data_IF_706833754433
#
_entry.id   IF_706833754433
#
_cell.length_a   1.000
_cell.length_b   1.000
_cell.length_c   1.000
_cell.angle_alpha   90.00
_cell.angle_beta   90.00
_cell.angle_gamma   90.00
#
_symmetry.space_group_name_H-M   'P 1'
#
loop_
_entity.id
_entity.type
_entity.pdbx_description
1 polymer ?
#
# COMPACT_ATOMS: atom_id res chain seq x y z
N UNK A 1 27.65 27.58 41.58
CA UNK A 1 28.33 26.06 41.75
C UNK A 1 27.51 24.98 40.74
N UNK A 2 28.63 24.33 39.79
CA UNK A 2 28.82 23.41 38.95
C UNK A 2 27.93 22.19 39.15
N UNK A 3 27.41 21.52 37.66
CA UNK A 3 27.14 20.14 37.73
C UNK A 3 25.49 19.81 37.00
N UNK A 4 25.33 20.19 36.22
CA UNK A 4 25.37 18.64 35.17
C UNK A 4 24.86 17.37 35.37
N UNK A 5 23.71 16.72 34.74
CA UNK A 5 23.41 15.55 34.26
C UNK A 5 23.05 15.53 32.50
N UNK A 6 23.88 16.14 31.99
CA UNK A 6 23.28 15.84 30.07
C UNK A 6 24.11 14.79 30.14
N UNK A 7 24.10 13.75 28.96
CA UNK A 7 24.19 12.35 28.42
C UNK A 7 23.41 11.19 29.17
N UNK A 8 22.88 10.22 28.73
CA UNK A 8 23.32 9.23 27.55
C UNK A 8 21.68 9.26 26.50
N UNK A 9 21.82 9.72 25.17
CA UNK A 9 21.46 8.90 24.38
C UNK A 9 21.87 8.81 22.90
N UNK A 10 23.00 7.69 22.76
CA UNK A 10 24.07 8.16 21.47
C UNK A 10 23.03 8.03 20.21
N UNK A 11 23.61 9.05 19.53
CA UNK A 11 22.72 9.09 18.13
C UNK A 11 23.46 7.96 16.62
N UNK A 12 23.13 6.99 17.26
CA UNK A 12 23.78 5.85 16.06
C UNK A 12 22.99 4.57 15.94
N UNK A 13 22.61 4.75 14.85
CA UNK A 13 21.15 3.80 14.40
C UNK A 13 20.13 4.15 15.21
N UNK A 14 19.36 5.29 14.99
CA UNK A 14 17.94 5.80 14.94
C UNK A 14 17.59 5.79 13.18
N UNK A 15 16.98 5.17 12.56
CA UNK A 15 15.98 4.58 11.90
C UNK A 15 15.33 5.44 11.28
N UNK A 16 15.94 6.13 9.95
CA UNK A 16 15.23 7.34 9.08
C UNK A 16 13.94 7.55 9.16
N UNK A 17 12.96 5.64 9.09
CA UNK A 17 11.67 5.07 8.92
C UNK A 17 11.48 6.00 10.30
N UNK A 18 11.87 6.11 11.78
CA UNK A 18 10.71 6.88 12.77
C UNK A 18 11.08 7.95 12.74
N UNK A 19 12.31 8.86 12.17
CA UNK A 19 11.68 10.41 12.14
C UNK A 19 10.28 10.66 11.15
N UNK A 20 10.29 10.10 10.00
CA UNK A 20 9.37 10.85 9.10
C UNK A 20 8.30 10.14 10.08
N UNK A 21 7.73 9.08 10.76
CA UNK A 21 6.46 8.94 11.49
C UNK A 21 6.08 9.73 12.30
N UNK A 22 7.11 10.26 13.27
CA UNK A 22 6.79 11.20 14.56
C UNK A 22 5.99 12.80 13.85
N UNK A 23 6.33 13.26 12.19
CA UNK A 23 6.05 14.25 11.59
C UNK A 23 4.35 14.52 10.99
N UNK A 24 3.51 13.30 11.47
CA UNK A 24 2.39 13.08 10.99
C UNK A 24 1.09 13.40 11.71
N UNK A 25 1.53 14.70 12.77
CA UNK A 25 0.86 14.91 13.59
C UNK A 25 0.57 15.82 14.28
N UNK A 26 1.34 17.28 13.80
CA UNK A 26 0.92 18.32 13.08
C UNK A 26 1.95 19.23 11.89
N UNK A 27 0.94 19.36 10.98
CA UNK A 27 0.49 20.58 10.13
C UNK A 27 -0.03 20.38 9.00
N UNK A 28 -0.86 20.75 7.97
CA UNK A 28 -1.72 21.00 7.02
C UNK A 28 -0.88 21.60 5.65
N UNK A 29 0.32 21.45 5.74
CA UNK A 29 1.81 21.85 4.92
C UNK A 29 2.19 20.39 4.20
N UNK A 30 1.65 20.23 2.79
CA UNK A 30 2.45 19.56 2.34
C UNK A 30 2.72 18.15 2.85
N UNK A 31 1.83 17.27 2.72
CA UNK A 31 2.37 15.52 3.00
C UNK A 31 3.13 15.27 1.80
N UNK A 32 4.68 15.76 2.18
CA UNK A 32 5.81 14.78 1.54
C UNK A 32 5.66 13.29 1.44
N UNK A 33 4.59 12.95 1.01
CA UNK A 33 4.78 11.33 0.71
C UNK A 33 6.13 10.65 0.02
N UNK A 34 6.67 9.68 1.01
CA UNK A 34 8.10 9.55 0.32
C UNK A 34 7.94 9.01 -0.98
N UNK A 35 8.50 8.96 -2.05
CA UNK A 35 8.91 8.96 -3.39
C UNK A 35 9.81 7.84 -3.76
N UNK A 36 9.69 7.39 -4.82
CA UNK A 36 10.95 7.11 -5.86
C UNK A 36 10.73 7.48 -7.26
N UNK A 37 11.65 7.68 -7.90
CA UNK A 37 11.53 7.71 -9.53
C UNK A 37 12.38 6.05 -9.83
N UNK A 38 11.53 5.10 -10.76
CA UNK A 38 11.21 4.33 -11.30
C UNK A 38 10.85 4.39 -12.65
N UNK A 39 12.31 4.45 -13.66
CA UNK A 39 11.96 4.75 -15.19
C UNK A 39 11.32 6.15 -15.37
N UNK A 40 10.71 6.05 -15.95
CA UNK A 40 9.36 7.71 -16.56
C UNK A 40 8.63 7.85 -15.18
N UNK A 41 8.56 7.06 -14.20
CA UNK A 41 7.01 7.22 -13.12
C UNK A 41 7.65 7.33 -12.11
N UNK A 42 7.10 8.31 -10.97
CA UNK A 42 7.52 8.62 -9.28
C UNK A 42 6.08 7.94 -8.82
N UNK A 43 6.52 7.11 -8.33
CA UNK A 43 6.18 6.03 -7.11
C UNK A 43 5.90 6.92 -6.13
N UNK A 44 4.86 6.29 -5.23
CA UNK A 44 4.56 6.18 -3.37
C UNK A 44 5.65 5.55 -2.53
N UNK A 45 6.34 5.09 -1.93
CA UNK A 45 6.98 4.22 -1.56
C UNK A 45 6.37 3.79 -0.03
N UNK A 46 4.92 4.13 0.09
CA UNK A 46 4.46 3.42 1.13
C UNK A 46 2.95 2.63 0.35
N UNK A 47 2.24 2.14 1.10
CA UNK A 47 0.72 1.73 0.86
C UNK A 47 -0.10 3.22 1.46
N UNK A 48 -0.90 3.31 0.73
CA UNK A 48 -1.77 4.86 0.85
C UNK A 48 -2.49 4.49 2.81
N UNK A 49 -2.63 5.30 3.15
CA UNK A 49 -3.57 5.05 4.77
C UNK A 49 -4.05 6.35 5.36
N UNK A 50 -4.99 6.67 4.61
CA UNK A 50 -5.84 7.72 3.86
C UNK A 50 -7.25 7.25 5.03
N UNK A 51 -7.78 8.06 5.91
CA UNK A 51 -9.09 8.08 6.38
C UNK A 51 -10.37 8.75 5.47
N UNK A 52 -10.17 9.53 4.42
CA UNK A 52 -11.53 10.56 4.31
C UNK A 52 -10.57 10.57 2.57
N UNK A 53 -11.41 10.70 2.00
CA UNK A 53 -11.48 11.38 0.14
C UNK A 53 -10.69 12.85 0.48
N UNK A 54 -10.34 13.52 -0.68
CA UNK A 54 -9.57 14.74 -1.36
C UNK A 54 -10.62 15.36 -0.85
N UNK A 55 -12.35 15.59 -0.78
CA UNK A 55 -12.98 16.20 -0.10
C UNK A 55 -13.18 16.82 1.26
N UNK A 56 -12.60 15.48 2.29
CA UNK A 56 -12.43 16.09 3.40
C UNK A 56 -13.60 14.79 3.38
N UNK A 57 -14.75 14.21 3.01
CA UNK A 57 -15.32 13.19 3.56
C UNK A 57 -14.99 12.20 3.81
N UNK A 58 -15.60 11.91 4.90
CA UNK A 58 -15.03 10.48 5.38
C UNK A 58 -15.24 8.93 4.90
N UNK A 59 -14.41 8.39 5.20
CA UNK A 59 -14.69 7.23 4.29
C UNK A 59 -15.49 5.73 5.67
N UNK A 60 -16.14 5.07 4.83
CA UNK A 60 -16.42 4.30 5.57
C UNK A 60 -15.73 3.31 6.47
N UNK A 61 -15.80 2.52 7.55
CA UNK A 61 -14.27 2.01 8.33
C UNK A 61 -14.84 1.27 9.43
N UNK A 62 -14.91 0.15 10.22
CA UNK A 62 -14.94 0.01 11.26
C UNK A 62 -16.12 -1.03 10.92
N UNK A 63 -16.57 -1.63 9.95
CA UNK A 63 -17.55 -2.55 9.28
C UNK A 63 -17.28 -4.11 9.82
N UNK A 64 -18.53 -4.36 10.43
CA UNK A 64 -18.42 -5.82 10.47
C UNK A 64 -18.44 -6.79 9.20
N UNK A 65 -18.15 -8.22 8.87
CA UNK A 65 -17.76 -8.82 8.29
C UNK A 65 -19.24 -8.71 7.27
N UNK A 66 -20.91 -8.75 7.67
CA UNK A 66 -21.84 -8.70 7.08
C UNK A 66 -22.18 -7.49 6.46
N UNK A 67 -22.15 -6.50 7.12
CA UNK A 67 -21.63 -4.47 7.08
C UNK A 67 -20.86 -4.53 5.71
N UNK A 68 -19.66 -5.33 5.66
CA UNK A 68 -18.36 -5.02 4.55
C UNK A 68 -19.33 -6.12 3.31
N UNK A 69 -19.53 -7.18 3.44
CA UNK A 69 -20.24 -7.81 2.31
C UNK A 69 -21.34 -6.96 1.43
N UNK A 70 -22.38 -6.19 2.12
CA UNK A 70 -23.09 -5.64 1.71
C UNK A 70 -22.86 -4.21 0.99
N UNK A 71 -21.57 -3.43 1.20
CA UNK A 71 -21.42 -2.63 0.77
C UNK A 71 -20.79 -2.11 -0.53
N UNK A 72 -21.70 -0.97 -1.23
CA UNK A 72 -21.60 -0.48 -2.46
C UNK A 72 -21.23 0.71 -2.55
N UNK A 73 -20.58 1.41 -1.67
CA UNK A 73 -20.32 2.22 -1.90
C UNK A 73 -18.35 2.58 -1.06
N UNK A 74 -17.74 3.24 -1.39
CA UNK A 74 -16.15 3.24 -0.68
C UNK A 74 -16.14 3.33 0.92
N UNK A 75 -15.21 1.86 0.60
CA UNK A 75 -14.42 2.09 2.40
C UNK A 75 -12.98 1.91 2.66
N UNK A 76 -12.15 1.92 3.97
CA UNK A 76 -11.39 1.06 4.47
C UNK A 76 -11.02 0.13 5.33
N UNK A 77 -10.49 -0.36 5.70
CA UNK A 77 -10.30 -1.21 6.93
C UNK A 77 -8.90 -1.56 7.17
N UNK A 78 -8.34 -1.22 8.67
CA UNK A 78 -7.34 -2.09 8.85
C UNK A 78 -7.41 -3.70 9.07
N UNK A 79 -6.37 -4.60 8.91
CA UNK A 79 -6.19 -5.57 8.65
C UNK A 79 -6.44 -6.15 10.07
N UNK A 80 -7.49 -6.92 10.30
CA UNK A 80 -7.89 -7.94 11.51
C UNK A 80 -8.58 -6.44 12.54
N UNK A 81 -8.13 -4.84 12.07
CA UNK A 81 -8.87 -4.45 12.86
C UNK A 81 -7.30 -4.24 14.08
N UNK A 82 -6.48 -4.28 13.87
CA UNK A 82 -4.87 -3.92 14.28
C UNK A 82 -4.70 -2.34 13.84
N UNK A 83 -4.70 -1.17 14.46
CA UNK A 83 -4.30 -0.46 14.14
C UNK A 83 -2.28 -0.08 14.28
N UNK A 84 -1.87 -1.42 14.43
CA UNK A 84 -0.15 -1.44 14.58
C UNK A 84 -0.16 -1.95 13.16
N UNK A 85 -0.71 -2.72 12.60
CA UNK A 85 -0.72 -3.10 11.12
C UNK A 85 -0.63 -2.26 10.69
N UNK A 86 -1.47 -1.21 10.36
CA UNK A 86 -1.87 0.15 9.63
C UNK A 86 -0.25 1.14 9.65
N UNK A 87 0.56 1.13 10.81
CA UNK A 87 1.87 1.43 10.45
C UNK A 87 2.88 1.16 9.52
N UNK A 88 2.24 -0.13 9.71
CA UNK A 88 4.04 -1.20 8.73
C UNK A 88 3.68 -1.24 7.27
N UNK A 89 1.77 -1.87 6.88
CA UNK A 89 1.27 -2.53 6.14
C UNK A 89 0.28 -1.36 4.58
N UNK A 90 -0.02 -0.19 6.19
CA UNK A 90 -0.82 0.82 4.90
C UNK A 90 -2.54 -0.02 5.50
N UNK A 91 -3.84 0.85 4.91
CA UNK A 91 -5.09 0.59 5.02
C UNK A 91 -5.19 -0.59 3.65
N UNK A 92 -6.05 -1.01 3.69
CA UNK A 92 -6.78 -1.94 2.77
C UNK A 92 -8.02 -1.02 2.18
N UNK A 93 -8.40 -1.11 1.17
CA UNK A 93 -9.54 -0.21 0.46
C UNK A 93 -10.40 -0.93 -0.53
N UNK A 94 -11.70 -0.77 -0.48
CA UNK A 94 -12.26 -1.67 -1.83
C UNK A 94 -12.39 -0.73 -3.18
N UNK A 95 -12.50 -1.54 -3.98
CA UNK A 95 -12.65 -0.29 -5.22
C UNK A 95 -13.71 0.72 -5.51
N UNK A 96 -14.80 0.75 -4.88
CA UNK A 96 -15.45 1.74 -4.69
C UNK A 96 -14.73 2.84 -4.26
N UNK A 97 -13.86 2.80 -3.46
CA UNK A 97 -13.17 4.12 -2.48
C UNK A 97 -12.07 4.61 -3.72
N UNK A 98 -11.26 3.20 -4.17
CA UNK A 98 -10.46 3.52 -5.12
C UNK A 98 -10.67 4.72 -6.47
N UNK A 99 -12.09 4.14 -7.21
CA UNK A 99 -12.73 5.09 -8.27
C UNK A 99 -13.63 5.71 -7.99
N UNK A 100 -13.58 6.56 -6.65
CA UNK A 100 -14.95 7.27 -6.39
C UNK A 100 -14.48 8.92 -6.61
N UNK A 101 -15.65 9.78 -7.26
CA UNK A 101 -15.13 10.56 -7.91
C UNK A 101 -14.88 12.19 -6.73
N UNK A 102 -14.42 11.79 -5.42
CA UNK A 102 -14.45 12.61 -4.38
C UNK A 102 -12.98 12.46 -4.05
N UNK A 103 -12.40 11.37 -4.53
CA UNK A 103 -11.01 11.55 -5.16
C UNK A 103 -10.59 10.58 -3.82
N UNK A 104 -9.46 9.29 -3.98
CA UNK A 104 -8.83 8.70 -2.57
C UNK A 104 -7.31 9.41 -2.35
N UNK A 105 -6.90 9.34 -3.55
CA UNK A 105 -5.57 9.54 -3.54
C UNK A 105 -5.23 11.08 -2.95
N UNK A 106 -3.86 11.53 -2.20
CA UNK A 106 -3.60 12.68 -1.91
C UNK A 106 -3.87 13.82 -2.51
N UNK A 107 -3.62 15.06 -2.93
CA UNK A 107 -3.18 16.23 -3.92
C UNK A 107 -1.94 15.75 -4.34
N UNK A 108 -1.78 16.21 -5.80
CA UNK A 108 -0.60 16.15 -6.94
C UNK A 108 -0.39 14.68 -7.03
N UNK A 109 -1.27 13.59 -6.49
CA UNK A 109 -1.07 11.96 -6.86
C UNK A 109 -2.21 11.16 -7.24
N UNK A 110 -2.27 10.37 -7.95
CA UNK A 110 -3.35 9.45 -8.33
C UNK A 110 -2.88 8.21 -8.41
N UNK A 111 -4.43 7.52 -8.45
CA UNK A 111 -4.33 6.05 -7.81
C UNK A 111 -3.61 5.18 -9.02
N UNK A 112 -2.45 4.51 -9.52
CA UNK A 112 -2.02 3.43 -10.54
C UNK A 112 -3.11 2.82 -11.16
N UNK A 113 -2.87 3.47 -12.48
CA UNK A 113 -4.05 2.46 -13.79
C UNK A 113 -2.91 1.47 -13.70
N UNK A 114 -3.94 0.39 -14.75
CA UNK A 114 -3.59 -0.43 -15.15
C UNK A 114 -1.97 -0.84 -16.54
N UNK A 115 -1.87 0.03 -16.73
CA UNK A 115 -1.09 0.99 -17.41
C UNK A 115 0.22 1.74 -17.14
N UNK A 116 0.38 2.07 -15.94
CA UNK A 116 0.92 2.46 -14.99
C UNK A 116 1.86 1.17 -14.84
N UNK A 117 0.94 0.30 -13.93
CA UNK A 117 1.25 -1.00 -14.04
C UNK A 117 2.47 -1.77 -15.27
N UNK A 118 1.48 -1.53 -16.02
CA UNK A 118 2.35 -2.58 -17.08
C UNK A 118 3.53 -1.73 -17.74
N UNK A 119 3.69 -0.40 -17.54
CA UNK A 119 5.07 0.27 -17.74
C UNK A 119 6.24 -0.39 -16.30
N UNK A 120 5.65 -0.02 -15.44
CA UNK A 120 6.75 -0.11 -13.87
C UNK A 120 7.25 -1.76 -14.21
N UNK A 121 6.33 -3.18 -14.56
CA UNK A 121 6.78 -4.09 -14.82
C UNK A 121 7.71 -4.55 -16.06
N UNK A 122 7.00 -3.61 -17.29
CA UNK A 122 8.69 -3.49 -18.23
C UNK A 122 9.24 -3.17 -18.20
N UNK A 123 9.58 -2.07 -17.72
CA UNK A 123 10.88 -1.48 -17.34
C UNK A 123 11.25 -2.25 -16.55
N UNK A 124 10.88 -3.35 -15.38
CA UNK A 124 11.74 -4.11 -14.38
C UNK A 124 11.80 -5.87 -15.32
N UNK A 125 11.67 -5.87 -16.64
CA UNK A 125 11.91 -6.81 -17.30
C UNK A 125 11.08 -7.25 -17.46
N UNK A 126 9.92 -7.51 -17.39
CA UNK A 126 8.47 -8.18 -17.38
C UNK A 126 8.18 -8.89 -16.03
N UNK A 127 7.01 -9.67 -16.41
CA UNK A 127 6.25 -10.16 -15.58
C UNK A 127 6.73 -11.01 -14.48
N UNK A 128 7.80 -11.97 -15.20
CA UNK A 128 8.33 -13.09 -14.38
C UNK A 128 9.63 -12.46 -13.46
N UNK A 129 10.11 -11.76 -13.69
CA UNK A 129 11.33 -11.18 -12.41
C UNK A 129 11.28 -9.49 -12.16
N UNK A 130 10.12 -8.91 -12.22
CA UNK A 130 9.59 -7.70 -11.69
C UNK A 130 9.74 -7.97 -10.46
N UNK A 131 8.74 -8.87 -10.08
CA UNK A 131 8.18 -9.08 -8.50
C UNK A 131 9.37 -8.75 -7.63
N UNK A 132 10.89 -9.25 -7.92
CA UNK A 132 11.66 -9.58 -7.25
C UNK A 132 12.34 -7.82 -7.26
N UNK A 133 12.46 -7.39 -8.30
CA UNK A 133 13.08 -5.74 -8.21
C UNK A 133 11.95 -5.07 -7.31
N UNK A 134 10.72 -5.42 -6.61
CA UNK A 134 9.33 -4.69 -6.56
C UNK A 134 9.41 -5.18 -4.82
N UNK A 135 9.51 -6.05 -5.01
CA UNK A 135 8.95 -6.57 -3.41
C UNK A 135 9.84 -5.94 -2.08
N UNK A 136 9.60 -5.86 -1.13
CA UNK A 136 10.63 -5.98 -0.04
C UNK A 136 10.97 -6.88 0.20
N UNK A 137 12.42 -6.10 0.44
CA UNK A 137 13.56 -7.85 0.79
C UNK A 137 13.59 -8.20 2.01
N UNK A 138 14.06 -9.64 2.52
CA UNK A 138 14.08 -10.34 3.59
C UNK A 138 12.91 -11.11 3.87
N UNK A 139 12.70 -11.33 4.99
CA UNK A 139 11.91 -11.94 5.83
C UNK A 139 10.93 -11.90 6.62
N UNK A 140 11.03 -10.62 7.20
CA UNK A 140 10.71 -9.89 9.00
C UNK A 140 9.13 -9.53 8.40
N UNK A 141 8.92 -9.81 7.27
CA UNK A 141 6.98 -9.27 6.91
C UNK A 141 6.89 -10.13 5.64
N UNK A 142 7.93 -10.71 4.87
CA UNK A 142 7.50 -11.91 3.80
C UNK A 142 7.49 -12.97 4.66
N UNK A 143 6.74 -13.57 4.69
CA UNK A 143 7.00 -15.86 4.99
C UNK A 143 8.25 -15.81 3.99
N UNK A 144 9.27 -16.87 4.36
CA UNK A 144 10.08 -17.37 3.85
C UNK A 144 10.15 -18.13 2.64
N UNK A 145 10.48 -18.37 1.83
CA UNK A 145 11.71 -17.61 1.20
C UNK A 145 12.31 -16.46 1.00
N UNK A 146 10.57 -15.79 0.59
CA UNK A 146 10.61 -14.24 -0.55
C UNK A 146 11.38 -14.57 -1.63
N UNK A 147 11.26 -15.20 -2.47
CA UNK A 147 12.37 -16.08 -3.60
C UNK A 147 12.17 -14.76 -4.34
N UNK A 148 13.67 -14.23 -4.36
CA UNK A 148 13.91 -13.36 -5.71
C UNK A 148 13.94 -11.82 -5.50
N UNK A 149 13.07 -11.57 -4.20
CA UNK A 149 13.05 -10.47 -3.34
C UNK A 149 14.64 -9.61 -3.04
N UNK A 150 14.50 -8.67 -4.04
CA UNK A 150 15.88 -7.28 -3.79
C UNK A 150 15.82 -5.88 -3.52
N UNK A 151 14.22 -5.83 -3.56
CA UNK A 151 13.75 -4.55 -3.48
C UNK A 151 14.65 -3.09 -4.23
N UNK A 152 15.55 -3.63 -5.62
CA UNK A 152 16.59 -2.95 -6.07
C UNK A 152 15.86 -1.48 -6.66
N UNK A 153 14.88 -1.88 -6.66
CA UNK A 153 13.89 -0.49 -7.95
C UNK A 153 13.42 0.21 -6.53
N UNK A 154 13.71 0.41 -5.43
CA UNK A 154 13.16 0.76 -3.94
C UNK A 154 11.57 0.96 -3.77
N UNK A 155 10.83 0.07 -4.55
CA UNK A 155 9.39 0.47 -4.43
C UNK A 155 8.88 -0.12 -3.11
N UNK A 156 9.32 -1.13 -2.74
CA UNK A 156 9.17 -1.80 -1.40
C UNK A 156 7.42 -2.34 -1.26
N UNK A 157 7.06 -3.00 -2.20
CA UNK A 157 5.88 -3.77 -2.11
C UNK A 157 5.68 -4.79 -0.88
N UNK A 158 4.99 -4.83 -0.02
CA UNK A 158 4.74 -5.90 1.20
C UNK A 158 3.37 -6.22 1.17
N UNK A 159 3.62 -7.74 2.15
CA UNK A 159 2.81 -9.00 1.78
C UNK A 159 1.62 -8.40 2.77
N UNK A 160 0.62 -7.08 2.63
CA UNK A 160 -0.67 -6.21 3.43
C UNK A 160 -1.48 -7.11 3.26
N UNK A 161 -1.54 -8.95 3.08
CA UNK A 161 -2.96 -9.75 2.86
C UNK A 161 -4.14 -9.00 2.09
N UNK A 162 -5.23 -9.22 2.51
CA UNK A 162 -6.03 -8.70 2.04
C UNK A 162 -7.90 -9.19 2.76
N UNK A 163 -8.45 -8.32 2.40
CA UNK A 163 -10.29 -8.59 3.20
C UNK A 163 -10.96 -9.12 1.90
N UNK A 164 -11.29 -10.13 1.58
CA UNK A 164 -12.73 -10.57 1.11
C UNK A 164 -13.90 -9.67 0.63
N UNK A 165 -14.41 -10.44 -0.63
CA UNK A 165 -15.70 -9.51 -0.78
C UNK A 165 -16.94 -9.92 0.33
N UNK A 166 -16.24 -10.93 0.73
CA UNK A 166 -16.92 -11.65 1.83
C UNK A 166 -17.05 -10.58 3.33
N UNK A 167 -15.80 -10.39 3.54
CA UNK A 167 -15.67 -9.56 4.67
C UNK A 167 -14.43 -10.17 5.40
N UNK A 168 -13.54 -11.38 5.11
CA UNK A 168 -12.95 -12.12 6.15
C UNK A 168 -11.56 -11.78 5.31
N UNK A 169 -10.31 -11.37 6.37
CA UNK A 169 -9.15 -11.28 6.27
C UNK A 169 -8.26 -12.45 5.75
N UNK A 170 -7.55 -12.26 4.81
CA UNK A 170 -6.54 -13.50 3.99
C UNK A 170 -4.91 -13.23 4.37
N UNK A 171 -3.98 -13.91 4.25
CA UNK A 171 -3.05 -13.93 2.84
C UNK A 171 -2.14 -12.62 3.67
N UNK A 172 -1.99 -12.40 4.89
CA UNK A 172 -1.07 -11.43 5.70
C UNK A 172 0.35 -11.85 5.81
N UNK A 173 1.33 -11.11 5.53
CA UNK A 173 2.58 -12.17 5.18
C UNK A 173 3.12 -13.27 4.22
N UNK A 174 1.78 -13.67 3.06
CA UNK A 174 2.51 -14.53 2.43
C UNK A 174 2.12 -13.97 0.40
N UNK A 175 1.26 -12.72 0.67
CA UNK A 175 0.82 -11.60 -0.62
C UNK A 175 0.61 -10.29 -0.35
N UNK A 176 1.35 -9.83 -1.49
CA UNK A 176 0.46 -8.54 -1.64
C UNK A 176 -0.17 -7.89 -2.42
N UNK A 177 -1.90 -7.77 -2.18
CA UNK A 177 -2.44 -7.41 -3.29
C UNK A 177 -2.36 -5.62 -3.45
N UNK A 178 -2.67 -5.59 -5.12
CA UNK A 178 -2.62 -3.93 -4.81
C UNK A 178 -3.72 -3.44 -6.29
N UNK A 179 -4.80 -3.11 -5.92
CA UNK A 179 -5.80 -2.21 -6.74
C UNK A 179 -5.34 -1.39 -8.12
N UNK A 180 -5.39 -1.81 -9.13
CA UNK A 180 -4.99 -0.52 -10.26
C UNK A 180 -7.16 -0.17 -10.43
N UNK A 181 -6.61 1.27 -10.70
CA UNK A 181 -8.04 2.56 -10.70
C UNK A 181 -8.68 1.81 -12.03
N UNK A 182 -8.66 0.98 -12.71
CA UNK A 182 -8.56 0.24 -14.08
C UNK A 182 -9.74 -1.06 -13.84
N UNK A 183 -10.79 -0.49 -14.42
CA UNK A 183 -11.74 -1.95 -14.02
C UNK A 183 -11.37 -2.88 -15.09
N UNK A 184 -11.78 -4.24 -15.01
CA UNK A 184 -11.54 -5.38 -15.58
C UNK A 184 -12.74 -5.94 -16.49
N UNK A 185 -13.43 -5.93 -15.50
CA UNK A 185 -15.05 -6.89 -16.16
C UNK A 185 -16.13 -5.49 -15.25
N UNK A 186 -17.26 -6.22 -15.38
CA UNK A 186 -18.28 -5.40 -14.40
C UNK A 186 -18.08 -5.30 -12.91
N UNK A 187 -18.09 -6.78 -12.39
CA UNK A 187 -17.35 -6.85 -10.74
C UNK A 187 -16.56 -6.91 -10.64
N UNK A 188 -15.45 -6.42 -11.53
CA UNK A 188 -13.53 -6.88 -11.00
C UNK A 188 -13.06 -5.70 -11.43
N UNK A 189 -11.87 -5.43 -10.97
CA UNK A 189 -10.64 -4.58 -11.25
C UNK A 189 -9.47 -5.26 -11.51
N UNK A 190 -8.35 -4.59 -11.99
CA UNK A 190 -7.24 -5.21 -12.17
C UNK A 190 -6.73 -5.06 -10.76
N UNK A 191 -5.72 -6.12 -10.96
CA UNK A 191 -5.00 -5.90 -9.34
C UNK A 191 -3.76 -6.32 -9.65
N UNK A 192 -2.67 -6.47 -9.02
CA UNK A 192 -1.44 -6.85 -8.77
C UNK A 192 -0.95 -7.81 -7.53
N UNK A 193 -0.91 -8.69 -8.30
CA UNK A 193 -0.16 -9.91 -6.72
C UNK A 193 1.24 -9.87 -6.85
N UNK A 194 2.16 -10.39 -5.89
CA UNK A 194 3.34 -10.22 -4.91
C UNK A 194 3.17 -11.33 -4.34
N UNK A 195 3.92 -12.70 -4.33
CA UNK A 195 4.01 -13.71 -4.18
C UNK A 195 5.06 -13.79 -3.61
N UNK A 196 5.14 -14.79 -1.48
CA UNK A 196 6.54 -14.62 -1.32
C UNK A 196 7.52 -16.19 -1.87
N UNK A 197 6.68 -16.64 -2.97
CA UNK A 197 7.27 -18.11 -2.99
C UNK A 197 8.44 -17.98 -4.90
N UNK A 198 7.73 -16.60 -5.58
CA UNK A 198 8.37 -16.42 -6.79
C UNK A 198 9.19 -14.84 -6.83
N UNK A 199 9.71 -14.97 -8.02
CA UNK A 199 10.03 -13.56 -8.46
C UNK A 199 8.78 -12.61 -9.44
N UNK A 200 7.69 -13.07 -9.62
CA UNK A 200 6.80 -12.64 -10.57
C UNK A 200 5.82 -11.61 -9.78
N UNK A 201 5.38 -10.96 -11.14
CA UNK A 201 3.96 -10.04 -10.70
C UNK A 201 2.96 -10.56 -11.41
N UNK A 202 2.06 -11.27 -10.84
CA UNK A 202 0.74 -11.80 -11.77
C UNK A 202 -0.49 -10.44 -11.52
N UNK A 203 -1.03 -10.26 -13.06
CA UNK A 203 -2.52 -9.25 -13.23
C UNK A 203 -3.43 -10.61 -13.44
N UNK A 204 -4.39 -10.39 -12.19
CA UNK A 204 -5.71 -10.72 -12.28
C UNK A 204 -6.94 -9.77 -12.26
N UNK A 205 -7.90 -10.38 -11.88
CA UNK A 205 -9.00 -9.68 -11.63
C UNK A 205 -9.24 -9.80 -10.30
N UNK A 206 -9.66 -8.39 -9.38
CA UNK A 206 -9.85 -8.53 -7.82
C UNK A 206 -11.12 -8.18 -7.51
N UNK A 207 -12.25 -8.96 -7.54
CA UNK A 207 -13.69 -8.26 -6.79
C UNK A 207 -13.62 -6.80 -6.58
N UNK A 208 -14.46 -6.37 -6.87
CA UNK A 208 -14.84 -4.77 -6.40
C UNK A 208 -15.02 -4.43 -5.13
N UNK A 209 -15.85 -5.58 -4.06
CA UNK A 209 -16.12 -5.43 -2.97
C UNK A 209 -14.58 -6.03 -1.84
N UNK A 210 -13.79 -6.13 -2.73
CA UNK A 210 -12.17 -7.04 -1.72
C UNK A 210 -11.65 -5.58 -1.30
N UNK A 211 -10.85 -5.89 -0.04
CA UNK A 211 -10.10 -4.63 0.27
C UNK A 211 -8.76 -4.90 -0.06
N UNK A 212 -8.01 -4.40 -1.11
CA UNK A 212 -6.69 -4.67 -1.34
C UNK A 212 -5.69 -3.51 -0.90
N UNK A 213 -4.75 -3.52 -0.97
CA UNK A 213 -3.67 -1.84 -0.56
C UNK A 213 -3.85 -1.29 -1.82
N UNK A 214 -3.09 -0.22 -1.60
CA UNK A 214 -3.25 1.60 -2.83
C UNK A 214 -2.23 1.84 -2.80
N UNK A 215 -1.28 1.55 -4.53
CA UNK A 215 0.24 2.52 -4.30
C UNK A 215 -0.62 3.86 -5.45
N UNK A 216 -0.03 4.91 -5.32
CA UNK A 216 -0.10 6.14 -5.70
C UNK A 216 0.93 6.30 -6.67
N UNK A 217 0.68 7.15 -7.41
CA UNK A 217 2.13 7.13 -8.56
C UNK A 217 1.58 9.14 -9.08
N UNK A 218 2.55 9.78 -8.77
CA UNK A 218 2.58 11.13 -9.22
C UNK A 218 1.57 11.82 -10.38
N UNK A 219 0.77 12.71 -10.64
CA UNK A 219 -0.31 12.73 -11.27
C UNK A 219 0.17 13.29 -12.59
#
# INVERSE_FOLDING_TARGET
MYSSVAERFSPKSFNRYLYNVIMVMQDQSALEFPSIVIGSQEWMTSNLSVTHYRNGDPLAQSLSLEEWRRLSSGATCSYEKDNQHDRVFGRLYNWHAVNDSRGLAPEGWRIAEDSDWQELIDFLGGHDIAGGALKEKGTAIWKGPNTGASNSSGFAAIPAGFRSLYGDFRHQGLYGYYWSATQSRSNCAWIRVFGYFDSRVLRTGGALGSGYSVRCIKA
#
